data_IF_218477542369
#
_entry.id   IF_218477542369
#
_cell.length_a   1.000
_cell.length_b   1.000
_cell.length_c   1.000
_cell.angle_alpha   90.00
_cell.angle_beta   90.00
_cell.angle_gamma   90.00
#
_symmetry.space_group_name_H-M   'P 1'
#
loop_
_entity.id
_entity.type
_entity.pdbx_description
1 polymer ?
#
# COMPACT_ATOMS: atom_id res chain seq x y z
N UNK A 1 -17.12 21.89 0.66
CA UNK A 1 -17.21 21.33 -0.83
C UNK A 1 -16.28 22.53 -1.15
N UNK A 2 -15.07 22.56 -1.64
CA UNK A 2 -14.14 23.25 -2.94
C UNK A 2 -15.13 22.66 -3.90
N UNK A 3 -15.11 24.19 -4.90
CA UNK A 3 -15.41 23.83 -6.32
C UNK A 3 -14.66 22.30 -6.44
N UNK A 4 -15.76 21.84 -7.19
CA UNK A 4 -15.35 19.86 -7.52
C UNK A 4 -14.66 20.54 -8.53
N UNK A 5 -13.07 19.54 -9.07
CA UNK A 5 -12.18 19.44 -9.60
C UNK A 5 -12.79 19.63 -11.40
N UNK A 6 -12.21 20.58 -12.06
CA UNK A 6 -12.59 21.63 -13.50
C UNK A 6 -12.09 20.48 -14.29
N UNK A 7 -10.91 19.68 -14.08
CA UNK A 7 -10.36 18.38 -15.26
C UNK A 7 -10.42 17.37 -14.43
N UNK A 8 -10.21 16.28 -15.57
CA UNK A 8 -9.89 14.63 -15.41
C UNK A 8 -8.59 14.88 -14.58
N UNK A 9 -7.95 13.91 -13.43
CA UNK A 9 -6.93 13.51 -12.93
C UNK A 9 -5.88 12.95 -14.32
N UNK A 10 -4.54 13.43 -15.00
CA UNK A 10 -3.99 12.67 -15.67
C UNK A 10 -4.26 11.36 -16.08
N UNK A 11 -3.57 10.20 -15.25
CA UNK A 11 -3.53 9.52 -14.74
C UNK A 11 -4.86 8.46 -15.58
N UNK A 12 -5.83 9.06 -15.04
CA UNK A 12 -7.46 8.53 -15.11
C UNK A 12 -7.62 8.85 -16.77
N UNK A 13 -6.90 9.90 -17.23
CA UNK A 13 -7.17 10.82 -18.78
C UNK A 13 -6.61 10.28 -19.68
N UNK A 14 -5.74 9.35 -19.02
CA UNK A 14 -4.90 8.08 -20.41
C UNK A 14 -5.73 7.12 -20.25
N UNK A 15 -6.36 6.68 -19.30
CA UNK A 15 -7.16 5.36 -19.38
C UNK A 15 -8.26 5.98 -20.51
N UNK A 16 -9.20 6.59 -19.73
CA UNK A 16 -10.55 7.34 -21.00
C UNK A 16 -10.14 7.55 -22.19
N UNK A 17 -8.87 8.25 -22.69
CA UNK A 17 -8.52 8.54 -23.88
C UNK A 17 -7.64 7.08 -24.98
N UNK A 18 -7.46 5.95 -24.01
CA UNK A 18 -7.32 4.84 -24.35
C UNK A 18 -8.80 3.71 -24.46
N UNK A 19 -9.55 4.63 -24.31
CA UNK A 19 -11.35 3.99 -24.59
C UNK A 19 -12.06 3.12 -22.83
N UNK A 20 -11.45 3.99 -22.00
CA UNK A 20 -11.75 2.99 -20.52
C UNK A 20 -13.41 3.67 -20.36
N UNK A 21 -14.23 3.31 -19.86
CA UNK A 21 -15.50 3.64 -19.35
C UNK A 21 -15.39 3.97 -17.77
N UNK A 22 -15.28 5.21 -17.61
CA UNK A 22 -15.22 5.65 -15.77
C UNK A 22 -16.73 5.05 -15.55
N UNK A 23 -17.05 4.37 -14.80
CA UNK A 23 -18.29 4.24 -13.39
C UNK A 23 -18.28 4.07 -12.41
N UNK A 24 -17.63 5.10 -11.89
CA UNK A 24 -17.89 5.81 -10.41
C UNK A 24 -16.75 6.08 -9.44
N UNK A 25 -16.58 6.49 -8.46
CA UNK A 25 -15.79 6.92 -7.50
C UNK A 25 -15.41 6.30 -6.44
N UNK A 26 -14.69 5.14 -6.01
CA UNK A 26 -14.50 4.19 -4.69
C UNK A 26 -14.08 5.08 -3.36
N UNK A 27 -14.45 4.50 -2.26
CA UNK A 27 -14.19 4.99 -1.20
C UNK A 27 -12.12 4.41 -1.10
N UNK A 28 -12.19 6.05 -0.08
CA UNK A 28 -10.66 5.98 0.31
C UNK A 28 -10.77 6.11 2.05
N UNK A 29 -9.48 5.84 2.50
CA UNK A 29 -9.62 6.32 4.19
C UNK A 29 -8.82 8.04 4.01
N UNK A 30 -9.55 8.91 4.79
CA UNK A 30 -9.58 10.28 4.42
C UNK A 30 -7.99 10.87 4.75
N UNK A 31 -7.97 11.44 3.64
CA UNK A 31 -6.40 11.62 2.75
C UNK A 31 -5.42 10.83 2.78
N UNK A 32 -5.54 9.33 2.27
CA UNK A 32 -5.25 8.30 2.10
C UNK A 32 -4.30 8.24 3.22
N UNK A 33 -4.46 7.90 4.31
CA UNK A 33 -3.99 8.10 5.68
C UNK A 33 -4.48 6.58 6.19
N UNK A 34 -3.60 5.15 6.52
CA UNK A 34 -4.45 4.23 6.63
C UNK A 34 -5.49 4.07 8.12
N UNK A 35 -6.20 3.68 7.84
CA UNK A 35 -7.37 3.29 8.86
C UNK A 35 -8.26 2.26 9.16
N UNK A 36 -8.41 1.66 10.44
CA UNK A 36 -9.15 0.53 10.75
C UNK A 36 -10.47 0.92 11.04
N UNK A 37 -11.43 -0.20 10.31
CA UNK A 37 -12.39 -0.37 11.05
C UNK A 37 -12.54 -0.88 12.32
N UNK A 38 -13.72 -0.62 13.30
CA UNK A 38 -14.63 0.40 13.23
C UNK A 38 -13.91 1.23 13.55
N UNK A 39 -12.78 1.63 13.84
CA UNK A 39 -12.16 2.49 15.12
C UNK A 39 -11.74 3.92 14.36
N UNK A 40 -11.15 4.24 12.98
CA UNK A 40 -11.03 5.34 12.57
C UNK A 40 -12.51 5.88 11.44
N UNK A 41 -12.91 5.37 11.01
CA UNK A 41 -13.57 5.33 9.96
C UNK A 41 -15.11 5.68 10.67
N UNK A 42 -14.95 7.60 10.69
CA UNK A 42 -16.13 8.32 11.28
C UNK A 42 -16.69 9.29 10.56
N UNK A 43 -16.45 9.73 9.09
CA UNK A 43 -17.84 10.42 8.95
C UNK A 43 -17.96 9.39 7.39
N UNK A 44 -17.79 8.20 7.44
CA UNK A 44 -18.48 7.32 6.31
C UNK A 44 -17.67 5.75 6.81
N UNK A 45 -18.72 4.47 6.38
CA UNK A 45 -18.21 3.43 6.56
C UNK A 45 -17.43 2.93 5.66
N UNK A 46 -16.29 2.01 6.61
CA UNK A 46 -14.82 1.09 5.63
C UNK A 46 -16.12 -0.11 4.89
N UNK A 47 -15.58 -0.03 3.46
CA UNK A 47 -16.10 -1.22 2.74
C UNK A 47 -16.31 -2.54 3.48
N UNK A 48 -16.68 -3.28 2.79
CA UNK A 48 -16.82 -4.85 3.43
C UNK A 48 -15.74 -5.39 2.21
N UNK A 49 -14.71 -6.67 3.00
CA UNK A 49 -13.92 -7.14 2.71
C UNK A 49 -15.09 -8.36 1.24
N UNK A 50 -15.02 -8.76 0.32
CA UNK A 50 -16.22 -10.12 0.19
C UNK A 50 -15.35 -11.40 0.20
N UNK A 51 -14.24 -11.47 0.47
CA UNK A 51 -13.75 -12.67 0.88
C UNK A 51 -13.99 -13.18 1.71
N UNK A 52 -13.96 -14.79 2.13
CA UNK A 52 -14.21 -15.23 3.17
C UNK A 52 -15.67 -14.84 3.93
N UNK A 53 -15.37 -14.65 5.53
CA UNK A 53 -17.10 -14.49 5.87
C UNK A 53 -17.44 -13.12 5.83
N UNK A 54 -17.21 -12.30 4.59
CA UNK A 54 -17.11 -11.06 4.49
C UNK A 54 -17.09 -9.55 5.53
N UNK A 55 -15.81 -10.26 6.54
CA UNK A 55 -16.56 -9.06 7.97
C UNK A 55 -14.41 -8.98 8.28
N UNK A 56 -13.76 -9.23 7.46
CA UNK A 56 -12.28 -8.67 7.28
C UNK A 56 -11.72 -7.70 6.54
N UNK A 57 -11.02 -6.81 7.75
CA UNK A 57 -10.76 -5.59 6.86
C UNK A 57 -10.28 -5.18 5.48
N UNK A 58 -11.17 -4.56 4.98
CA UNK A 58 -10.53 -4.60 3.81
C UNK A 58 -9.57 -3.80 3.42
N UNK A 59 -8.04 -3.42 4.31
CA UNK A 59 -7.21 -2.55 4.56
C UNK A 59 -7.62 -1.18 3.80
N UNK A 60 -6.34 -0.52 3.19
CA UNK A 60 -6.63 0.81 2.84
C UNK A 60 -4.98 1.03 2.30
N UNK A 61 -5.11 2.62 1.84
CA UNK A 61 -5.84 3.59 1.49
C UNK A 61 -7.20 3.44 0.69
N UNK A 62 -6.70 2.60 0.07
CA UNK A 62 -7.76 2.32 -1.65
C UNK A 62 -8.69 0.89 -1.63
N UNK A 63 -9.42 1.10 0.00
CA UNK A 63 -10.36 -0.04 0.05
C UNK A 63 -11.06 -0.31 -0.73
N UNK A 64 -12.45 0.88 -1.25
CA UNK A 64 -13.38 0.85 -1.96
C UNK A 64 -12.86 0.28 -3.52
N UNK A 65 -11.75 0.46 -3.74
CA UNK A 65 -11.24 0.12 -4.87
C UNK A 65 -10.78 -1.16 -4.98
N UNK A 66 -10.18 -2.04 -3.67
CA UNK A 66 -9.54 -3.72 -3.69
C UNK A 66 -11.20 -4.05 -3.62
N UNK A 67 -12.00 -3.76 -2.59
CA UNK A 67 -13.31 -4.30 -2.05
C UNK A 67 -14.27 -4.28 -4.07
N UNK A 68 -13.66 -3.26 -4.43
CA UNK A 68 -15.04 -3.31 -5.84
C UNK A 68 -14.80 -4.41 -6.70
N UNK A 69 -12.92 -4.46 -7.29
CA UNK A 69 -12.82 -5.26 -8.02
C UNK A 69 -13.38 -6.83 -7.56
N UNK A 70 -13.07 -6.95 -6.30
CA UNK A 70 -13.12 -8.34 -5.61
C UNK A 70 -14.43 -8.62 -5.60
N UNK A 71 -15.49 -7.52 -5.80
CA UNK A 71 -17.29 -7.65 -5.66
C UNK A 71 -17.76 -7.71 -6.45
N UNK A 72 -17.53 -7.27 -8.16
CA UNK A 72 -18.35 -7.00 -8.91
C UNK A 72 -17.70 -7.52 -10.42
N UNK A 73 -18.01 -8.41 -10.69
CA UNK A 73 -17.47 -9.31 -12.35
C UNK A 73 -17.39 -8.49 -13.28
N UNK A 74 -18.33 -7.68 -13.36
CA UNK A 74 -18.45 -6.67 -14.93
C UNK A 74 -17.49 -5.62 -14.53
N UNK A 75 -16.63 -5.30 -13.09
CA UNK A 75 -15.70 -4.42 -13.29
C UNK A 75 -14.38 -4.90 -13.22
N UNK A 76 -13.76 -4.25 -14.52
CA UNK A 76 -12.61 -4.87 -15.01
C UNK A 76 -11.03 -4.34 -14.24
N UNK A 77 -11.26 -3.02 -13.71
CA UNK A 77 -10.09 -3.13 -13.10
C UNK A 77 -9.84 -1.47 -12.08
N UNK A 78 -9.56 -1.41 -11.13
CA UNK A 78 -9.69 0.02 -10.55
C UNK A 78 -9.10 0.79 -9.66
N UNK A 79 -8.34 1.87 -10.15
CA UNK A 79 -7.06 2.77 -9.86
C UNK A 79 -7.12 3.68 -8.60
N UNK A 80 -6.12 3.37 -7.52
CA UNK A 80 -5.54 3.95 -6.12
C UNK A 80 -4.34 3.93 -6.37
N UNK A 81 -3.90 4.79 -5.08
CA UNK A 81 -2.64 5.02 -5.01
C UNK A 81 -2.28 4.32 -3.85
N UNK A 82 -0.24 3.80 -3.70
CA UNK A 82 0.30 3.58 -3.07
C UNK A 82 1.63 4.10 -2.16
N UNK A 83 1.00 4.56 -0.68
CA UNK A 83 2.54 5.18 -0.38
C UNK A 83 3.01 3.91 1.11
N UNK A 84 2.68 2.68 0.99
CA UNK A 84 3.14 1.78 2.09
C UNK A 84 2.01 0.53 1.91
N UNK A 85 2.64 -0.28 2.28
CA UNK A 85 2.54 -2.13 2.10
C UNK A 85 2.19 -2.75 3.21
N UNK A 86 2.10 -4.02 3.54
CA UNK A 86 2.51 -5.05 4.54
C UNK A 86 2.71 -6.74 4.16
N UNK A 87 3.18 -7.28 4.86
CA UNK A 87 3.80 -8.87 4.61
C UNK A 87 3.33 -10.16 5.14
N UNK A 88 3.96 -10.95 4.65
CA UNK A 88 4.55 -12.33 4.95
C UNK A 88 5.07 -13.96 4.11
N UNK A 89 6.61 -14.28 4.06
CA UNK A 89 7.10 -14.93 3.14
C UNK A 89 6.81 -16.47 2.75
N UNK A 90 6.42 -17.09 2.04
CA UNK A 90 7.46 -18.23 1.93
C UNK A 90 6.61 -19.04 0.74
N UNK A 91 7.11 -19.50 -0.34
CA UNK A 91 6.57 -19.90 -1.91
C UNK A 91 7.18 -20.81 -3.00
N UNK A 92 8.12 -19.74 -3.70
CA UNK A 92 8.91 -19.99 -4.65
C UNK A 92 10.04 -20.55 -4.68
N UNK A 93 9.77 -21.41 -5.78
CA UNK A 93 10.85 -23.08 -5.86
C UNK A 93 11.72 -22.03 -6.92
N UNK A 94 12.59 -21.17 -6.48
CA UNK A 94 13.68 -20.24 -7.21
C UNK A 94 15.37 -20.83 -6.57
N UNK A 95 16.55 -20.31 -7.02
CA UNK A 95 17.73 -20.29 -6.56
C UNK A 95 18.04 -19.35 -5.75
N UNK A 96 17.54 -19.55 -4.04
CA UNK A 96 17.71 -19.00 -3.27
C UNK A 96 19.12 -18.80 -2.40
N UNK A 97 19.75 -17.46 -2.74
CA UNK A 97 20.57 -17.41 -2.15
C UNK A 97 20.38 -16.58 -0.71
N UNK A 98 20.77 -16.90 0.82
CA UNK A 98 20.69 -16.36 1.93
C UNK A 98 21.84 -14.84 1.72
N UNK A 99 20.61 -13.79 1.96
CA UNK A 99 21.62 -12.65 2.03
C UNK A 99 21.78 -11.93 3.07
N UNK A 100 22.71 -11.30 3.69
CA UNK A 100 22.42 -10.63 4.78
C UNK A 100 22.66 -9.18 4.65
N UNK A 101 21.53 -8.28 4.47
CA UNK A 101 20.80 -7.39 3.97
C UNK A 101 21.47 -5.84 4.40
N UNK A 102 21.78 -5.87 5.51
CA UNK A 102 22.40 -5.01 6.90
C UNK A 102 23.87 -4.58 6.66
N UNK A 103 24.39 -6.58 6.39
CA UNK A 103 26.02 -6.31 5.83
C UNK A 103 25.80 -5.54 4.98
N UNK A 104 25.26 -6.38 3.46
CA UNK A 104 25.47 -5.50 2.10
C UNK A 104 25.01 -3.82 2.57
N UNK A 105 23.99 -3.27 2.77
CA UNK A 105 23.58 -2.09 2.99
C UNK A 105 25.02 -1.13 4.23
N UNK A 106 25.87 -1.96 4.93
CA UNK A 106 26.44 -1.56 5.82
C UNK A 106 28.09 -1.83 4.61
N UNK A 107 28.17 -2.38 3.76
CA UNK A 107 29.47 -2.29 2.94
C UNK A 107 29.04 -1.60 1.70
N UNK A 108 27.93 -1.28 1.11
CA UNK A 108 27.46 -0.26 0.55
C UNK A 108 27.78 1.55 0.88
N UNK A 109 27.06 1.82 2.24
CA UNK A 109 26.67 2.96 2.58
C UNK A 109 27.99 3.59 3.68
N UNK A 110 28.99 2.79 3.84
CA UNK A 110 29.69 2.57 5.17
C UNK A 110 28.93 3.65 6.31
N UNK A 111 27.84 2.99 6.95
CA UNK A 111 27.20 2.59 8.22
C UNK A 111 27.60 1.68 8.70
N UNK A 112 27.42 1.48 10.13
CA UNK A 112 27.42 0.96 11.35
C UNK A 112 25.57 0.15 11.50
N UNK A 113 24.68 0.72 11.30
CA UNK A 113 23.70 0.66 11.30
C UNK A 113 22.63 -0.22 10.44
N UNK A 114 21.98 -1.31 11.02
CA UNK A 114 21.29 -2.00 10.53
C UNK A 114 20.25 -1.03 9.64
N UNK A 115 19.39 -1.32 8.75
CA UNK A 115 19.08 -0.71 7.84
C UNK A 115 17.50 -0.22 8.25
N UNK A 116 16.68 -1.07 9.29
CA UNK A 116 15.61 -0.69 10.51
C UNK A 116 15.85 0.46 11.19
N UNK A 117 17.13 0.31 11.82
CA UNK A 117 17.78 1.86 12.71
C UNK A 117 18.20 2.65 11.64
N UNK A 118 18.16 2.58 10.86
CA UNK A 118 19.15 3.71 9.64
C UNK A 118 17.89 4.49 9.21
N UNK A 119 16.74 3.58 8.64
CA UNK A 119 15.67 4.14 8.31
C UNK A 119 14.31 5.00 9.28
N UNK A 120 15.26 4.08 10.39
CA UNK A 120 14.10 5.05 11.52
C UNK A 120 12.66 5.77 11.36
N UNK A 121 12.85 6.77 11.52
CA UNK A 121 11.22 7.46 10.68
C UNK A 121 11.19 7.88 9.60
N UNK A 122 12.14 7.77 8.49
CA UNK A 122 12.30 8.27 7.19
C UNK A 122 10.56 8.80 6.58
N UNK A 123 10.11 7.14 6.53
CA UNK A 123 8.93 7.59 5.97
C UNK A 123 7.64 8.80 6.66
N UNK A 124 7.63 8.23 7.74
CA UNK A 124 6.77 8.78 8.72
C UNK A 124 7.07 10.60 8.44
N UNK A 125 8.51 10.51 8.35
CA UNK A 125 8.96 11.88 8.92
C UNK A 125 8.46 12.87 7.30
N UNK A 126 9.13 12.16 6.46
CA UNK A 126 8.58 12.73 4.75
C UNK A 126 6.93 13.27 4.95
N UNK A 127 6.51 11.69 5.32
CA UNK A 127 5.09 11.64 4.82
C UNK A 127 4.03 12.75 5.56
N UNK A 128 4.38 12.65 6.87
CA UNK A 128 3.96 14.08 7.85
C UNK A 128 4.04 15.43 7.41
N UNK A 129 5.85 15.41 7.21
CA UNK A 129 6.13 16.82 6.75
C UNK A 129 5.47 17.54 5.60
N UNK A 130 5.23 17.10 4.79
CA UNK A 130 4.50 16.82 3.63
C UNK A 130 3.05 17.10 3.36
N UNK A 131 2.25 16.10 3.88
CA UNK A 131 1.27 15.72 4.07
C UNK A 131 0.64 17.13 4.26
N UNK A 132 1.23 17.51 5.53
CA UNK A 132 0.99 18.76 6.18
C UNK A 132 0.88 20.13 5.64
N UNK A 133 2.14 20.37 5.09
CA UNK A 133 2.38 21.60 4.55
C UNK A 133 1.51 21.98 2.80
N UNK A 134 1.73 20.56 2.13
CA UNK A 134 1.17 20.37 1.03
C UNK A 134 -0.32 20.43 0.84
N UNK A 135 -0.51 19.76 1.48
CA UNK A 135 -2.23 18.98 1.76
C UNK A 135 -3.04 20.08 3.00
N UNK A 136 -2.69 19.60 4.36
CA UNK A 136 -3.47 19.73 5.42
C UNK A 136 -3.42 21.84 5.49
N UNK A 137 -2.55 22.02 5.29
CA UNK A 137 -2.79 23.69 5.57
C UNK A 137 -3.41 24.65 4.11
N UNK A 138 -2.93 24.03 3.07
CA UNK A 138 -4.28 25.01 1.66
C UNK A 138 -5.58 24.29 1.78
N UNK A 139 -5.52 23.17 2.49
CA UNK A 139 -6.84 22.51 2.83
C UNK A 139 -8.01 23.19 3.57
N UNK A 140 -7.32 23.17 4.67
CA UNK A 140 -8.15 24.02 5.82
C UNK A 140 -8.14 25.41 5.70
N UNK A 141 -7.72 26.52 5.23
CA UNK A 141 -7.78 27.42 4.51
C UNK A 141 -8.55 27.72 3.53
N UNK A 142 -8.37 26.69 2.51
CA UNK A 142 -9.51 26.81 1.86
C UNK A 142 -10.82 26.54 2.58
N UNK A 143 -10.97 25.38 3.30
CA UNK A 143 -12.23 25.32 3.76
C UNK A 143 -12.67 26.43 4.93
N UNK A 144 -12.21 26.84 5.97
CA UNK A 144 -12.18 27.84 5.97
C UNK A 144 -13.23 28.95 5.91
N UNK A 145 -11.89 29.50 4.38
CA UNK A 145 -12.72 30.63 4.12
C UNK A 145 -14.20 30.10 3.12
N UNK A 146 -14.58 29.19 2.54
CA UNK A 146 -15.61 28.43 2.29
C UNK A 146 -16.94 28.39 3.52
N UNK A 147 -16.30 27.73 4.43
CA UNK A 147 -17.50 27.21 5.46
C UNK A 147 -17.59 27.73 6.69
N UNK A 148 -16.60 29.07 6.80
CA UNK A 148 -16.77 29.80 8.38
C UNK A 148 -16.26 28.95 8.97
N UNK A 149 -15.94 27.78 9.73
CA UNK A 149 -15.50 26.85 10.56
C UNK A 149 -14.20 25.36 9.66
N UNK A 150 -13.50 25.21 10.86
CA UNK A 150 -12.30 23.75 10.90
C UNK A 150 -12.74 22.96 9.83
N UNK A 151 -12.41 22.22 8.83
CA UNK A 151 -12.76 20.74 8.30
C UNK A 151 -12.57 19.91 9.97
N UNK A 152 -13.46 18.91 10.13
CA UNK A 152 -13.22 17.61 11.13
C UNK A 152 -12.48 16.52 10.52
N UNK A 153 -11.36 16.67 10.87
CA UNK A 153 -10.40 15.39 11.18
C UNK A 153 -10.42 14.33 11.74
N UNK A 154 -10.25 13.21 11.41
CA UNK A 154 -10.85 11.74 12.03
C UNK A 154 -9.25 11.59 12.74
N UNK A 155 -9.35 11.21 14.20
CA UNK A 155 -8.57 10.90 14.97
C UNK A 155 -6.92 10.79 14.65
N UNK A 156 -6.75 9.55 13.57
CA UNK A 156 -5.52 9.07 12.42
C UNK A 156 -5.09 10.48 11.84
N UNK A 157 -5.80 10.97 11.13
CA UNK A 157 -5.79 12.42 10.49
C UNK A 157 -4.96 13.57 11.67
N UNK A 158 -5.40 13.76 12.37
CA UNK A 158 -5.28 14.32 13.41
C UNK A 158 -4.06 14.32 13.94
N UNK A 159 -3.89 13.08 14.49
CA UNK A 159 -2.64 12.85 15.21
C UNK A 159 -1.38 12.81 13.85
N UNK A 160 -1.18 12.65 13.26
CA UNK A 160 -0.45 12.52 11.91
C UNK A 160 -0.13 13.79 11.48
N UNK A 161 -0.84 14.73 11.74
CA UNK A 161 -0.86 16.20 11.35
C UNK A 161 -0.74 17.05 12.58
N UNK A 162 -0.73 17.10 13.41
CA UNK A 162 -0.55 17.24 14.57
C UNK A 162 0.79 17.20 14.46
N UNK A 163 1.63 16.45 14.21
CA UNK A 163 3.40 15.91 14.48
C UNK A 163 3.80 16.63 13.04
N UNK A 164 2.93 16.34 11.85
CA UNK A 164 3.72 17.01 10.71
C UNK A 164 3.72 18.50 11.06
N UNK A 165 2.69 19.27 11.47
CA UNK A 165 3.03 20.74 12.37
C UNK A 165 4.16 20.85 13.15
N UNK A 166 4.48 20.21 14.21
CA UNK A 166 5.64 20.21 14.80
C UNK A 166 7.35 19.97 14.44
N UNK A 167 7.09 18.94 13.26
CA UNK A 167 8.08 18.84 12.73
C UNK A 167 9.11 19.54 12.22
N UNK A 168 10.60 19.66 12.33
CA UNK A 168 11.48 20.63 11.92
C UNK A 168 11.67 20.32 10.50
N UNK A 169 12.45 21.18 10.23
CA UNK A 169 12.90 20.82 8.48
C UNK A 169 14.08 19.95 8.58
N UNK A 170 14.58 20.13 9.63
CA UNK A 170 15.69 18.86 9.68
C UNK A 170 15.30 17.74 9.82
N UNK A 171 14.37 17.04 10.43
CA UNK A 171 13.80 15.81 10.56
C UNK A 171 13.38 15.40 9.04
N UNK A 172 13.09 16.27 7.83
CA UNK A 172 12.78 15.96 6.52
C UNK A 172 13.70 16.08 6.11
N UNK A 173 14.52 16.81 6.24
CA UNK A 173 16.17 16.39 5.33
C UNK A 173 16.86 15.68 5.66
N UNK A 174 17.18 15.22 6.67
CA UNK A 174 17.93 13.74 7.17
C UNK A 174 16.83 12.34 6.83
N UNK A 175 15.43 12.59 6.77
CA UNK A 175 15.32 11.78 6.13
C UNK A 175 14.61 11.16 4.72
N UNK A 176 14.78 12.35 4.27
CA UNK A 176 15.07 12.30 2.78
C UNK A 176 16.57 11.72 2.01
N UNK A 177 17.57 12.22 3.20
CA UNK A 177 18.91 11.76 2.69
C UNK A 177 19.04 10.23 2.85
N UNK A 178 17.94 10.17 4.11
CA UNK A 178 18.06 8.09 4.35
C UNK A 178 17.73 7.53 3.17
N UNK A 179 16.09 8.36 2.91
CA UNK A 179 15.64 7.82 1.80
C UNK A 179 16.12 7.21 0.47
N UNK A 180 16.99 8.83 0.00
CA UNK A 180 17.86 8.60 -0.82
C UNK A 180 19.38 7.71 -1.24
N UNK A 181 19.51 7.52 -0.18
CA UNK A 181 20.65 6.95 0.65
C UNK A 181 20.35 5.01 0.29
N UNK A 182 19.01 4.75 1.19
CA UNK A 182 18.61 3.55 0.94
C UNK A 182 18.11 3.04 -0.41
N UNK A 183 17.29 3.82 -1.75
CA UNK A 183 17.31 3.65 -2.73
C UNK A 183 18.41 3.41 -3.72
N UNK A 184 19.28 3.97 -3.82
CA UNK A 184 20.64 4.07 -4.31
C UNK A 184 20.90 2.55 -4.10
N UNK A 185 21.00 2.45 -2.96
CA UNK A 185 21.73 0.88 -2.59
C UNK A 185 20.57 -0.55 -2.75
N UNK A 186 19.13 -0.03 -2.62
CA UNK A 186 18.58 -1.12 -2.89
C UNK A 186 18.21 -0.80 -4.59
N UNK A 187 18.40 -0.19 -5.37
CA UNK A 187 18.34 -0.12 -6.88
C UNK A 187 19.53 -1.03 -7.37
N UNK A 188 20.91 -0.64 -7.00
CA UNK A 188 21.94 -0.75 -7.05
C UNK A 188 22.35 -2.54 -6.70
N UNK A 189 21.66 -2.99 -5.57
CA UNK A 189 22.56 -4.39 -5.74
C UNK A 189 21.22 -5.43 -5.67
N UNK A 190 19.80 -4.77 -5.45
CA UNK A 190 18.90 -5.63 -5.40
C UNK A 190 18.31 -5.97 -6.62
N UNK A 191 18.14 -4.75 -7.26
CA UNK A 191 17.29 -4.24 -8.29
C UNK A 191 18.50 -3.64 -9.65
N UNK A 192 19.29 -3.94 -9.81
CA UNK A 192 20.71 -3.65 -10.73
C UNK A 192 19.87 -3.64 -12.24
N UNK A 193 19.07 -4.60 -12.77
CA UNK A 193 18.36 -4.52 -13.76
C UNK A 193 17.18 -5.62 -14.10
N UNK A 194 16.24 -5.45 -15.38
CA UNK A 194 15.07 -6.46 -15.59
C UNK A 194 15.57 -7.69 -15.33
N UNK A 195 16.54 -8.21 -16.02
CA UNK A 195 16.88 -9.43 -15.83
C UNK A 195 17.72 -10.07 -14.71
N UNK A 196 18.38 -9.19 -13.79
CA UNK A 196 19.31 -10.34 -13.01
C UNK A 196 18.61 -10.68 -11.88
N UNK A 197 17.74 -9.64 -11.17
CA UNK A 197 17.43 -10.41 -10.11
C UNK A 197 15.67 -9.03 -9.82
N UNK A 198 14.66 -10.14 -9.24
CA UNK A 198 13.53 -9.65 -8.57
C UNK A 198 13.66 -10.15 -6.98
N UNK A 199 12.71 -8.93 -6.56
CA UNK A 199 12.67 -8.74 -4.87
C UNK A 199 10.98 -9.81 -4.82
N UNK A 200 11.14 -11.00 -4.27
CA UNK A 200 10.01 -11.93 -3.80
C UNK A 200 9.51 -11.41 -2.32
N UNK A 201 8.42 -10.87 -2.41
CA UNK A 201 8.15 -10.34 -0.53
C UNK A 201 6.53 -10.86 -1.12
N UNK A 202 5.75 -11.51 0.58
CA UNK A 202 4.78 -11.28 0.66
C UNK A 202 3.72 -10.21 1.03
N UNK A 203 2.69 -10.40 0.10
CA UNK A 203 1.62 -9.31 0.34
C UNK A 203 0.85 -9.31 1.68
N UNK A 204 0.46 -10.81 1.20
CA UNK A 204 -0.64 -11.06 2.57
C UNK A 204 -0.55 -12.67 2.69
N UNK A 205 -0.42 -13.31 3.82
CA UNK A 205 -0.34 -14.30 4.16
C UNK A 205 -1.51 -14.94 4.11
N UNK A 206 -3.05 -14.11 3.94
CA UNK A 206 -4.23 -14.77 4.14
C UNK A 206 -4.61 -15.01 5.76
N UNK A 207 -4.15 -13.85 6.41
CA UNK A 207 -4.00 -13.80 7.81
C UNK A 207 -5.21 -13.27 8.18
N UNK A 208 -6.37 -13.96 9.21
CA UNK A 208 -7.77 -12.87 9.71
C UNK A 208 -7.29 -11.25 10.11
N UNK A 209 -7.77 -10.52 9.88
CA UNK A 209 -7.68 -8.91 10.48
C UNK A 209 -9.17 -8.69 10.71
N UNK A 210 -10.04 -8.77 11.78
CA UNK A 210 -11.63 -8.91 11.73
C UNK A 210 -11.84 -7.08 12.10
N UNK A 211 -12.54 -6.81 11.30
CA UNK A 211 -13.43 -5.38 11.02
C UNK A 211 -13.72 -4.82 12.51
N UNK A 212 -14.04 -5.20 13.81
CA UNK A 212 -14.96 -5.53 14.73
C UNK A 212 -13.56 -5.59 15.79
N UNK A 213 -12.16 -5.64 15.73
CA UNK A 213 -11.38 -5.84 16.67
C UNK A 213 -11.05 -4.11 17.05
N UNK A 214 -11.38 -4.16 18.10
CA UNK A 214 -10.76 -2.65 18.89
C UNK A 214 -9.70 -2.70 19.27
N UNK A 215 -8.69 -1.55 18.41
CA UNK A 215 -7.90 -0.94 18.48
C UNK A 215 -7.58 -0.23 19.66
N UNK A 216 -6.30 0.18 19.89
CA UNK A 216 -5.53 1.62 20.92
C UNK A 216 -5.73 3.24 20.08
N UNK A 217 -5.40 4.56 20.96
CA UNK A 217 -5.87 5.32 20.08
C UNK A 217 -4.73 5.38 18.92
N UNK A 218 -5.16 6.08 18.06
CA UNK A 218 -3.82 6.69 16.29
C UNK A 218 -2.78 6.74 16.94
N UNK A 219 -1.35 6.07 16.38
CA UNK A 219 -0.05 6.57 16.08
C UNK A 219 0.26 7.57 14.91
N UNK A 220 0.79 8.69 15.81
CA UNK A 220 1.06 9.38 14.90
C UNK A 220 2.54 9.24 13.77
N UNK A 221 3.01 7.95 14.26
CA UNK A 221 3.62 7.48 13.58
C UNK A 221 3.38 6.38 12.68
N UNK A 222 3.87 6.31 11.59
CA UNK A 222 3.26 5.31 10.57
C UNK A 222 4.98 4.73 9.87
N UNK A 223 4.77 3.57 9.47
CA UNK A 223 6.60 2.45 8.46
C UNK A 223 7.54 3.40 9.84
N UNK A 224 7.68 2.93 10.83
CA UNK A 224 8.70 2.91 11.34
C UNK A 224 9.70 1.57 11.06
N UNK A 225 10.94 1.99 10.56
CA UNK A 225 12.22 1.38 10.44
C UNK A 225 12.35 0.59 8.84
N UNK A 226 12.61 -0.41 8.24
CA UNK A 226 12.06 -1.59 7.52
C UNK A 226 11.47 -1.94 6.70
N UNK A 227 9.77 -1.81 7.56
CA UNK A 227 8.89 -2.39 7.12
C UNK A 227 9.17 -3.43 5.38
N UNK A 228 9.06 -4.31 5.27
CA UNK A 228 9.66 -5.25 3.67
C UNK A 228 8.57 -4.65 3.32
N UNK A 229 7.33 -4.56 3.12
CA UNK A 229 6.38 -3.71 1.96
C UNK A 229 6.61 -2.33 2.30
N UNK A 230 7.15 -1.31 2.54
CA UNK A 230 7.60 -0.04 1.55
C UNK A 230 8.99 0.22 1.65
N UNK A 231 9.56 -1.29 0.79
CA UNK A 231 11.16 -1.51 0.46
C UNK A 231 10.48 -0.87 -1.00
N UNK A 232 9.96 -0.90 -1.98
CA UNK A 232 9.13 -0.91 -3.41
C UNK A 232 8.69 1.04 -3.20
N UNK A 233 7.95 0.93 -2.40
CA UNK A 233 8.40 2.79 -2.28
C UNK A 233 9.37 3.34 -2.17
N UNK A 234 9.67 3.21 -0.83
CA UNK A 234 11.05 3.94 -0.46
C UNK A 234 12.08 3.37 -1.45
N UNK A 235 12.17 2.75 -2.46
CA UNK A 235 13.35 2.21 -3.58
C UNK A 235 12.35 3.26 -4.73
N UNK A 236 11.51 3.64 -4.87
CA UNK A 236 10.52 4.00 -6.07
C UNK A 236 10.49 2.92 -7.34
N UNK A 237 9.95 1.63 -6.92
CA UNK A 237 10.37 0.74 -7.84
C UNK A 237 8.84 0.09 -8.05
N UNK A 238 8.80 -0.77 -9.16
CA UNK A 238 7.67 -1.61 -9.93
C UNK A 238 7.65 -2.68 -8.60
N UNK A 239 5.72 -2.61 -8.85
CA UNK A 239 5.74 -3.65 -7.21
C UNK A 239 4.47 -4.28 -7.75
N UNK A 240 4.52 -5.24 -7.96
CA UNK A 240 3.02 -5.89 -8.64
C UNK A 240 3.11 -7.25 -7.37
N UNK A 241 1.48 -7.01 -7.09
CA UNK A 241 1.18 -7.77 -6.04
C UNK A 241 0.24 -8.68 -6.86
N UNK A 242 0.60 -10.61 -6.62
CA UNK A 242 -0.02 -11.36 -7.13
C UNK A 242 -0.62 -12.81 -6.46
N UNK A 243 -2.21 -13.23 -6.66
CA UNK A 243 -2.27 -14.03 -5.72
C UNK A 243 -1.69 -15.22 -6.29
N UNK A 244 -1.20 -16.06 -5.19
CA UNK A 244 -0.84 -17.57 -5.17
C UNK A 244 -0.99 -18.92 -4.95
N UNK A 245 -2.55 -17.65 -3.57
CA UNK A 245 -3.53 -19.44 -3.36
C UNK A 245 -4.58 -18.88 -2.33
N UNK A 246 -4.89 -19.46 -1.42
CA UNK A 246 -5.99 -19.44 -0.33
C UNK A 246 -5.25 -20.32 0.40
N UNK A 247 -5.98 -19.45 1.81
CA UNK A 247 -5.61 -20.47 2.99
C UNK A 247 -6.82 -20.33 3.67
N UNK A 248 -6.98 -21.74 3.82
CA UNK A 248 -8.11 -22.18 4.82
C UNK A 248 -8.15 -21.73 6.37
N UNK A 249 -9.25 -20.73 6.75
CA UNK A 249 -9.28 -20.85 8.14
C UNK A 249 -10.60 -20.99 8.45
N UNK A 250 -10.43 -21.64 10.01
CA UNK A 250 -12.22 -21.55 10.70
C UNK A 250 -12.72 -19.87 11.27
N UNK A 251 -13.52 -19.69 10.56
CA UNK A 251 -13.76 -18.52 10.95
C UNK A 251 -14.77 -18.23 12.32
N UNK A 252 -14.79 -17.06 12.96
CA UNK A 252 -15.64 -16.97 14.65
C UNK A 252 -17.15 -16.57 14.15
N UNK A 253 -16.90 -15.85 12.64
CA UNK A 253 -18.18 -14.78 12.44
C UNK A 253 -19.52 -15.66 11.62
N UNK A 254 -19.31 -17.05 10.95
CA UNK A 254 -19.56 -17.67 10.08
C UNK A 254 -19.86 -19.25 10.36
N UNK A 255 -19.22 -19.25 11.49
CA UNK A 255 -18.80 -20.93 12.71
C UNK A 255 -18.43 -21.67 11.26
N UNK A 256 -17.84 -21.50 10.36
CA UNK A 256 -17.41 -22.23 9.32
C UNK A 256 -16.27 -22.34 9.05
N UNK A 257 -15.36 -22.91 7.98
CA UNK A 257 -13.71 -23.25 7.02
C UNK A 257 -14.85 -22.07 6.01
N UNK A 258 -13.69 -20.75 6.15
CA UNK A 258 -13.74 -19.78 5.31
C UNK A 258 -11.95 -20.14 4.50
N UNK A 259 -12.26 -19.11 3.52
CA UNK A 259 -10.70 -19.14 2.53
C UNK A 259 -10.30 -17.40 2.68
N UNK A 260 -8.99 -17.41 2.66
CA UNK A 260 -8.24 -15.80 2.62
C UNK A 260 -7.23 -15.77 1.34
N UNK A 261 -7.36 -14.90 0.52
CA UNK A 261 -6.20 -14.85 -0.77
C UNK A 261 -4.51 -15.00 0.35
N UNK A 262 -3.98 -15.67 -0.30
CA UNK A 262 -2.65 -15.71 0.15
C UNK A 262 -1.58 -14.80 -1.00
N UNK A 263 -1.07 -14.15 -1.37
CA UNK A 263 -0.28 -13.24 -2.22
C UNK A 263 1.04 -13.32 -1.99
N UNK A 264 1.98 -12.50 -3.10
CA UNK A 264 3.29 -11.93 -3.05
C UNK A 264 3.21 -11.11 -3.41
N UNK A 265 4.11 -9.53 -3.14
CA UNK A 265 4.92 -8.64 -4.09
C UNK A 265 5.93 -8.67 -4.92
N UNK A 266 6.02 -8.85 -6.38
CA UNK A 266 7.16 -8.74 -6.73
C UNK A 266 7.67 -7.43 -7.41
N UNK A 267 8.99 -7.00 -6.94
CA UNK A 267 9.72 -5.97 -7.23
C UNK A 267 10.18 -5.98 -8.17
N UNK A 268 11.00 -5.43 -9.22
CA UNK A 268 11.72 -5.26 -10.37
C UNK A 268 12.30 -4.48 -10.13
N UNK A 269 13.39 -4.30 -11.26
CA UNK A 269 14.26 -2.40 -11.46
C UNK A 269 13.38 -1.39 -12.13
N UNK A 270 13.87 -0.27 -11.63
CA UNK A 270 12.92 0.78 -12.00
C UNK A 270 13.05 0.80 -13.48
N UNK A 271 11.89 1.46 -14.05
CA UNK A 271 11.66 1.13 -15.45
C UNK A 271 10.93 -0.41 -16.43
N UNK A 272 11.11 -1.74 -15.12
CA UNK A 272 10.42 -2.81 -15.81
C UNK A 272 9.17 -3.00 -15.43
N UNK A 273 7.82 -2.06 -15.40
CA UNK A 273 6.88 -2.17 -15.16
C UNK A 273 6.26 -3.34 -16.65
N UNK A 274 6.46 -2.89 -17.55
CA UNK A 274 5.72 -3.82 -18.85
C UNK A 274 6.46 -5.43 -18.27
N UNK A 275 7.85 -5.50 -18.41
CA UNK A 275 7.97 -6.41 -17.99
C UNK A 275 7.86 -7.51 -16.92
N UNK A 276 6.99 -7.16 -16.00
CA UNK A 276 6.76 -7.43 -14.74
C UNK A 276 5.18 -7.89 -14.93
N UNK A 277 4.38 -6.72 -15.88
CA UNK A 277 3.43 -7.57 -16.88
C UNK A 277 3.37 -8.76 -17.24
N UNK A 278 4.03 -8.99 -18.52
CA UNK A 278 4.64 -10.15 -19.18
C UNK A 278 5.01 -11.44 -18.45
N UNK A 279 5.76 -11.22 -17.35
CA UNK A 279 6.06 -12.19 -16.65
C UNK A 279 4.57 -13.12 -15.58
N UNK A 280 4.15 -11.81 -15.33
CA UNK A 280 2.77 -12.06 -14.29
C UNK A 280 2.02 -12.87 -15.53
N UNK A 281 1.81 -12.76 -16.83
CA UNK A 281 0.83 -13.09 -17.37
C UNK A 281 1.50 -14.72 -18.15
N UNK A 282 2.77 -14.66 -18.10
CA UNK A 282 3.52 -16.03 -18.71
C UNK A 282 3.61 -17.05 -17.65
N UNK A 283 3.47 -16.77 -16.52
CA UNK A 283 3.72 -17.75 -15.06
C UNK A 283 2.05 -18.13 -15.13
N UNK A 284 1.32 -17.41 -15.57
CA UNK A 284 -0.43 -17.53 -15.47
C UNK A 284 -0.72 -18.99 -16.62
N UNK A 285 -0.22 -18.21 -17.78
CA UNK A 285 -0.27 -18.97 -18.97
C UNK A 285 0.26 -20.50 -18.83
N UNK A 286 1.56 -20.29 -18.40
CA UNK A 286 2.53 -21.77 -18.17
C UNK A 286 1.79 -22.70 -16.41
N UNK A 287 0.60 -21.83 -16.02
CA UNK A 287 -0.19 -22.61 -14.70
C UNK A 287 0.65 -22.91 -13.35
N UNK A 288 1.41 -21.60 -13.78
CA UNK A 288 2.57 -21.73 -12.30
C UNK A 288 1.64 -20.37 -11.32
N UNK A 289 0.96 -19.42 -11.88
CA UNK A 289 0.14 -18.69 -11.07
C UNK A 289 -1.23 -19.09 -12.06
N UNK A 290 -2.28 -19.63 -10.48
CA UNK A 290 -3.69 -19.35 -11.55
C UNK A 290 -3.91 -18.23 -12.33
N UNK A 291 -4.38 -18.32 -13.55
CA UNK A 291 -4.60 -17.50 -14.65
C UNK A 291 -5.58 -16.67 -14.31
N UNK A 292 -6.72 -17.20 -14.53
CA UNK A 292 -7.91 -16.74 -13.62
C UNK A 292 -8.39 -16.39 -11.90
N UNK A 293 -9.22 -15.59 -11.53
CA UNK A 293 -9.62 -14.95 -10.55
C UNK A 293 -10.47 -14.81 -10.33
N UNK A 294 -11.51 -15.46 -9.38
CA UNK A 294 -13.07 -14.93 -9.23
C UNK A 294 -13.44 -13.57 -8.12
N UNK A 295 -14.40 -12.89 -8.35
CA UNK A 295 -15.11 -12.43 -7.50
C UNK A 295 -15.94 -13.13 -6.45
N UNK A 296 -16.54 -12.33 -5.17
CA UNK A 296 -16.60 -12.88 -4.37
C UNK A 296 -15.81 -13.36 -3.08
N UNK A 297 -16.37 -14.56 -2.89
CA UNK A 297 -15.96 -15.25 -1.02
C UNK A 297 -14.52 -15.81 -1.09
N UNK A 298 -14.65 -16.37 -2.45
CA UNK A 298 -13.02 -17.09 -3.16
C UNK A 298 -12.62 -16.19 -4.01
N UNK A 299 -11.32 -16.71 -4.49
CA UNK A 299 -10.74 -16.27 -5.24
C UNK A 299 -10.59 -17.30 -6.66
N UNK A 300 -10.95 -18.70 -6.29
CA UNK A 300 -10.80 -19.68 -7.13
C UNK A 300 -11.99 -20.48 -6.94
N UNK A 301 -13.19 -20.94 -7.94
CA UNK A 301 -13.32 -22.21 -7.83
C UNK A 301 -13.25 -23.42 -6.97
#
# INVERSE_FOLDING_TARGET
MTDPAGETAPALQRLIDLGAVVVGKTKTTQFALGERPTADYVDQLAPFNPRGDGYQHPQGSSCGTGAGVASYDWLDFGTGSDTGGSALSTFLDAQVQPMNTNASFNAYTNTTQGISAYLGLTYSNITNYDQYRLLAVPFKDRYVATFGKAPYWNPVTRARWTRGASLPLSSYESATEHYALFQRWFRAVLTPTCEDALVLYPMGAGTEDYRDAYVGAPSAIFGAGFPGTQMAVLAALPDYTVPIGERTYYSRVSERNETLPVTIGIVAAAGCDGMLVDLVRDLAEKGVLRGEVGTGISMYD
#
